data_IF_048771686532
#
_entry.id   IF_048771686532
#
_cell.length_a   1.000
_cell.length_b   1.000
_cell.length_c   1.000
_cell.angle_alpha   90.00
_cell.angle_beta   90.00
_cell.angle_gamma   90.00
#
_symmetry.space_group_name_H-M   'P 1'
#
loop_
_entity.id
_entity.type
_entity.pdbx_description
1 polymer ?
#
# COMPACT_ATOMS: atom_id res chain seq x y z
N UNK A 1 18.16 34.91 8.38
CA UNK A 1 18.34 34.00 9.26
C UNK A 1 17.78 34.25 10.28
N UNK A 2 16.53 34.76 10.86
CA UNK A 2 15.45 34.35 11.27
C UNK A 2 14.71 33.42 11.77
N UNK A 3 15.00 32.39 12.62
CA UNK A 3 14.33 31.04 13.09
C UNK A 3 15.10 29.65 12.45
N UNK A 4 16.41 29.31 13.38
CA UNK A 4 17.53 28.73 12.96
C UNK A 4 17.53 27.69 14.17
N UNK A 5 17.59 26.01 14.17
CA UNK A 5 17.76 25.33 14.82
C UNK A 5 18.94 24.79 14.76
N UNK A 6 19.53 25.61 13.89
CA UNK A 6 20.98 25.22 13.67
C UNK A 6 22.04 26.13 14.11
N UNK A 7 22.73 25.85 15.11
CA UNK A 7 23.77 27.03 15.91
C UNK A 7 25.17 26.42 15.13
N UNK A 8 25.91 26.07 14.57
CA UNK A 8 26.49 25.64 14.06
C UNK A 8 26.88 24.73 12.65
N UNK A 9 27.38 24.93 11.59
CA UNK A 9 27.53 24.19 10.42
C UNK A 9 28.50 22.82 10.29
N UNK A 10 28.62 22.27 11.69
CA UNK A 10 28.78 20.93 12.15
C UNK A 10 30.09 21.29 12.31
N UNK A 11 30.89 21.73 12.01
CA UNK A 11 32.29 22.81 12.26
C UNK A 11 32.65 22.33 13.61
N UNK A 12 32.40 22.87 14.40
CA UNK A 12 32.38 22.07 16.37
C UNK A 12 32.14 21.38 16.92
N UNK A 13 31.18 20.47 15.87
CA UNK A 13 31.53 18.67 16.33
C UNK A 13 32.47 18.31 15.69
N UNK A 14 32.70 18.60 14.34
CA UNK A 14 34.26 18.00 13.87
C UNK A 14 35.12 18.10 14.59
N UNK A 15 35.65 19.29 15.02
CA UNK A 15 36.95 19.84 16.44
C UNK A 15 36.49 19.11 17.76
N UNK A 16 35.12 18.85 18.20
CA UNK A 16 35.50 18.07 19.49
C UNK A 16 35.44 15.98 19.32
N UNK A 17 35.36 15.61 18.32
CA UNK A 17 35.76 14.47 17.64
C UNK A 17 37.06 13.98 17.48
N UNK A 18 37.84 15.41 17.10
CA UNK A 18 40.01 14.65 17.41
C UNK A 18 40.17 14.54 18.75
N UNK A 19 39.37 14.72 19.65
CA UNK A 19 39.54 13.58 20.89
C UNK A 19 39.17 12.15 21.26
N UNK A 20 39.76 11.54 19.74
CA UNK A 20 39.16 9.62 20.25
C UNK A 20 40.56 9.26 20.92
N UNK A 21 40.11 8.37 21.79
CA UNK A 21 41.36 7.61 22.51
C UNK A 21 41.99 6.50 21.75
N UNK A 22 41.83 6.00 20.48
CA UNK A 22 43.04 5.26 19.82
C UNK A 22 42.22 5.22 18.61
N UNK A 23 41.32 5.96 17.42
CA UNK A 23 40.97 5.66 16.39
C UNK A 23 40.60 4.31 16.14
N UNK A 24 40.12 3.36 16.66
CA UNK A 24 40.59 1.64 16.47
C UNK A 24 38.86 0.92 16.71
N UNK A 25 37.50 2.12 17.15
CA UNK A 25 36.69 1.65 17.54
C UNK A 25 35.68 0.72 16.30
N UNK A 26 36.12 1.03 15.05
CA UNK A 26 35.52 -0.06 14.01
C UNK A 26 35.90 -1.40 14.00
N UNK A 27 37.25 -1.88 14.36
CA UNK A 27 38.13 -2.99 14.11
C UNK A 27 37.65 -4.23 14.93
N UNK A 28 37.92 -5.29 13.90
CA UNK A 28 37.27 -6.33 14.57
C UNK A 28 37.75 -7.05 15.70
N UNK A 29 39.69 -6.77 16.01
CA UNK A 29 40.00 -6.67 17.49
C UNK A 29 39.18 -5.67 18.66
N UNK A 30 39.26 -4.54 18.18
CA UNK A 30 38.17 -4.02 19.63
C UNK A 30 36.47 -4.14 19.82
N UNK A 31 36.31 -4.82 18.62
CA UNK A 31 34.83 -5.01 19.05
C UNK A 31 34.73 -6.58 19.78
N UNK A 32 36.01 -7.78 19.34
CA UNK A 32 36.10 -8.40 20.63
C UNK A 32 36.32 -8.25 22.26
N UNK A 33 37.50 -7.11 21.95
CA UNK A 33 37.78 -6.27 23.61
C UNK A 33 36.81 -5.95 24.08
N UNK A 34 35.84 -5.16 23.44
CA UNK A 34 34.61 -4.46 23.92
C UNK A 34 33.67 -5.70 24.22
N UNK A 35 33.48 -6.60 23.68
CA UNK A 35 32.77 -7.64 23.60
C UNK A 35 33.05 -8.35 25.27
N UNK A 36 34.22 -8.77 25.45
CA UNK A 36 34.17 -9.41 26.52
C UNK A 36 34.46 -8.37 27.80
N UNK A 37 34.52 -7.47 27.75
CA UNK A 37 34.26 -6.33 28.78
C UNK A 37 32.48 -5.93 29.04
N UNK A 38 31.90 -6.52 27.77
CA UNK A 38 30.70 -6.64 28.13
C UNK A 38 30.00 -7.96 28.80
N UNK A 39 30.60 -9.09 28.10
CA UNK A 39 30.07 -10.20 29.07
C UNK A 39 30.71 -9.99 30.99
N UNK A 40 31.62 -9.58 31.18
CA UNK A 40 32.23 -9.24 32.27
C UNK A 40 31.47 -8.29 33.57
N UNK A 41 31.42 -7.29 32.66
CA UNK A 41 31.01 -6.07 33.91
C UNK A 41 29.77 -5.76 33.11
N UNK A 42 28.79 -6.18 31.88
CA UNK A 42 27.32 -5.49 31.75
C UNK A 42 25.94 -6.61 32.20
N UNK A 43 25.30 -5.81 33.23
CA UNK A 43 24.53 -6.66 33.83
C UNK A 43 23.15 -6.75 32.89
N UNK A 44 23.11 -6.10 31.85
CA UNK A 44 22.29 -5.67 30.11
C UNK A 44 22.75 -6.88 29.52
N UNK A 45 23.77 -7.46 29.39
CA UNK A 45 24.20 -8.56 28.33
C UNK A 45 24.14 -9.62 28.47
N UNK A 46 23.28 -10.29 27.70
CA UNK A 46 22.38 -11.95 27.81
C UNK A 46 23.63 -13.00 28.10
N UNK A 47 24.82 -13.20 28.18
CA UNK A 47 26.04 -13.63 28.23
C UNK A 47 26.48 -12.92 29.72
N UNK A 48 26.12 -12.09 30.61
CA UNK A 48 26.45 -11.93 31.82
C UNK A 48 26.18 -12.56 32.80
N UNK A 49 24.95 -13.51 32.80
CA UNK A 49 24.80 -14.67 33.78
C UNK A 49 26.21 -15.91 33.50
N UNK A 50 26.77 -15.81 32.52
CA UNK A 50 27.58 -17.22 32.14
C UNK A 50 29.00 -16.43 32.92
N UNK A 51 29.29 -15.17 32.53
CA UNK A 51 30.61 -14.57 33.38
C UNK A 51 30.89 -13.78 34.22
N UNK A 52 29.46 -12.36 34.39
CA UNK A 52 30.16 -11.47 35.39
C UNK A 52 29.46 -12.05 36.63
N UNK A 53 28.15 -12.91 36.24
CA UNK A 53 27.48 -13.24 37.76
C UNK A 53 28.50 -14.28 38.18
N UNK A 54 29.23 -15.06 37.19
CA UNK A 54 30.12 -15.90 37.87
C UNK A 54 31.42 -15.56 38.75
N UNK A 55 31.78 -14.23 38.33
CA UNK A 55 32.83 -13.27 39.24
C UNK A 55 34.01 -13.26 38.44
N UNK A 56 33.39 -13.52 36.95
CA UNK A 56 34.95 -13.86 36.14
C UNK A 56 35.19 -12.24 35.12
N UNK A 57 36.10 -11.81 35.72
CA UNK A 57 36.89 -10.68 35.16
C UNK A 57 37.93 -10.97 34.04
N UNK A 58 38.72 -9.91 33.78
CA UNK A 58 39.32 -9.39 32.78
C UNK A 58 40.85 -8.63 33.36
N UNK A 59 41.83 -8.96 33.62
CA UNK A 59 42.97 -8.62 34.10
C UNK A 59 42.89 -7.19 33.74
N UNK A 60 43.83 -6.51 34.76
CA UNK A 60 43.75 -4.86 35.38
C UNK A 60 44.92 -4.40 33.86
N UNK A 61 45.61 -5.07 33.42
CA UNK A 61 46.61 -4.25 32.06
C UNK A 61 45.63 -4.73 30.59
N UNK A 62 44.38 -5.63 30.80
CA UNK A 62 43.66 -5.84 29.65
C UNK A 62 42.10 -4.82 29.66
N UNK A 63 42.24 -3.61 30.62
CA UNK A 63 41.00 -2.61 30.31
C UNK A 63 41.71 -1.56 29.73
N UNK A 64 42.95 -1.69 29.07
CA UNK A 64 43.44 -0.89 28.25
C UNK A 64 43.37 -1.70 26.66
N UNK A 65 42.79 -1.41 25.84
CA UNK A 65 42.64 -1.99 24.51
C UNK A 65 44.33 -2.06 24.13
N UNK A 66 44.75 -0.66 24.33
CA UNK A 66 46.26 -1.66 23.57
C UNK A 66 47.12 -2.21 24.23
N UNK A 67 46.90 -2.68 25.24
CA UNK A 67 47.63 -4.03 26.29
C UNK A 67 47.13 -5.25 25.52
N UNK A 68 45.77 -5.42 25.45
CA UNK A 68 44.83 -6.28 24.92
C UNK A 68 45.40 -6.57 23.51
N UNK A 69 45.74 -5.47 22.21
CA UNK A 69 45.97 -5.33 21.35
C UNK A 69 47.31 -6.27 20.92
N UNK A 70 48.64 -5.33 21.78
CA UNK A 70 49.46 -6.37 21.79
C UNK A 70 49.42 -8.07 22.12
N UNK A 71 48.98 -8.19 23.21
CA UNK A 71 48.43 -9.51 23.05
C UNK A 71 47.86 -10.43 22.14
N UNK A 72 46.83 -9.87 21.18
CA UNK A 72 46.49 -9.96 20.19
C UNK A 72 47.52 -10.68 18.80
N UNK A 73 48.65 -9.46 18.75
CA UNK A 73 49.33 -9.42 17.87
C UNK A 73 50.37 -10.54 18.10
N UNK A 74 50.99 -10.50 19.28
CA UNK A 74 51.83 -10.82 19.79
C UNK A 74 51.82 -12.79 19.47
N UNK A 75 49.98 -13.50 20.10
CA UNK A 75 49.59 -14.13 20.10
C UNK A 75 49.39 -15.03 18.61
N UNK A 76 49.35 -14.60 17.60
CA UNK A 76 49.33 -14.36 16.08
C UNK A 76 47.44 -14.39 15.94
N UNK A 77 47.05 -13.19 16.33
CA UNK A 77 45.74 -13.16 15.85
C UNK A 77 45.77 -12.59 14.45
N UNK A 78 44.64 -13.66 13.70
CA UNK A 78 43.95 -13.18 12.63
C UNK A 78 42.53 -12.71 12.15
N UNK A 79 41.85 -12.30 11.33
CA UNK A 79 40.89 -12.02 11.28
C UNK A 79 39.77 -13.45 11.15
N UNK A 80 38.99 -14.00 12.36
CA UNK A 80 37.75 -14.65 12.42
C UNK A 80 38.57 -16.00 13.38
N UNK A 81 39.91 -15.31 14.19
CA UNK A 81 39.55 -16.15 15.83
C UNK A 81 38.85 -15.31 16.57
N UNK A 82 38.82 -16.36 17.52
CA UNK A 82 37.98 -16.20 18.70
C UNK A 82 39.44 -16.13 20.15
N UNK A 83 38.99 -15.15 21.32
CA UNK A 83 40.04 -15.70 22.49
C UNK A 83 38.89 -16.09 23.29
N UNK A 84 39.45 -17.77 23.82
CA UNK A 84 38.80 -18.28 24.83
C UNK A 84 39.87 -18.63 26.16
N UNK A 85 38.95 -18.72 27.37
CA UNK A 85 40.03 -19.00 28.33
C UNK A 85 39.95 -20.76 28.39
N UNK A 86 41.05 -21.28 28.73
CA UNK A 86 41.92 -22.44 29.30
C UNK A 86 41.65 -23.15 30.00
N UNK A 87 41.25 -22.37 30.90
CA UNK A 87 40.18 -22.76 32.21
C UNK A 87 39.03 -21.98 32.07
N UNK A 88 37.69 -22.43 31.90
CA UNK A 88 36.49 -21.95 32.13
C UNK A 88 36.32 -20.97 33.44
N UNK A 89 36.85 -21.25 34.47
CA UNK A 89 36.38 -20.83 35.97
C UNK A 89 37.21 -19.57 36.23
N UNK A 90 38.56 -19.56 35.48
CA UNK A 90 39.38 -18.21 35.52
C UNK A 90 39.07 -17.21 35.02
N UNK A 91 39.74 -15.91 34.91
CA UNK A 91 39.48 -14.36 34.63
C UNK A 91 40.48 -14.53 32.98
N UNK A 92 39.81 -13.01 32.40
CA UNK A 92 40.71 -13.03 31.07
C UNK A 92 41.90 -12.56 31.37
N UNK A 93 42.44 -13.35 30.82
CA UNK A 93 44.46 -12.74 31.46
C UNK A 93 45.13 -13.63 29.92
N UNK A 94 46.68 -13.08 29.87
CA UNK A 94 47.27 -13.65 28.79
C UNK A 94 47.70 -14.91 29.11
N UNK A 95 47.97 -15.29 30.17
CA UNK A 95 48.14 -16.65 30.97
C UNK A 95 46.83 -17.59 30.79
N UNK A 96 45.36 -16.96 30.72
CA UNK A 96 44.28 -18.05 30.75
C UNK A 96 43.47 -17.79 29.35
N UNK A 97 44.33 -16.87 28.16
CA UNK A 97 43.73 -16.91 27.38
C UNK A 97 44.56 -17.55 25.96
N UNK A 98 43.35 -18.14 24.82
CA UNK A 98 44.23 -18.75 23.78
C UNK A 98 43.24 -18.25 22.77
N UNK A 99 43.95 -18.16 21.47
CA UNK A 99 43.10 -17.57 20.74
C UNK A 99 42.90 -19.35 19.23
N UNK A 100 41.53 -18.98 19.07
CA UNK A 100 41.04 -20.25 18.07
C UNK A 100 40.19 -19.84 17.46
N UNK A 101 40.66 -20.93 15.94
CA UNK A 101 39.69 -20.09 14.57
C UNK A 101 38.29 -20.47 14.90
N UNK A 102 37.58 -19.53 14.34
CA UNK A 102 35.70 -19.50 14.36
C UNK A 102 35.43 -21.28 14.10
N UNK A 103 36.09 -21.79 13.27
CA UNK A 103 35.88 -22.64 12.14
C UNK A 103 35.20 -24.08 13.79
N UNK A 104 36.35 -23.78 14.23
CA UNK A 104 36.56 -25.65 15.83
C UNK A 104 35.42 -25.45 16.12
N UNK A 105 34.70 -24.25 16.29
CA UNK A 105 33.71 -24.46 17.41
C UNK A 105 32.03 -24.94 16.89
N UNK A 106 32.51 -24.98 14.96
CA UNK A 106 31.25 -25.99 14.30
C UNK A 106 31.56 -27.14 14.81
N UNK A 107 32.42 -27.95 14.58
CA UNK A 107 32.91 -29.33 14.50
C UNK A 107 32.02 -30.03 16.24
N UNK A 108 32.10 -29.37 17.58
CA UNK A 108 31.56 -29.60 18.28
C UNK A 108 30.84 -29.31 19.16
N UNK A 109 29.28 -29.79 18.59
CA UNK A 109 28.16 -29.53 19.00
C UNK A 109 27.38 -30.90 19.14
N UNK A 110 26.61 -30.88 20.31
CA UNK A 110 26.20 -32.37 21.07
C UNK A 110 24.72 -32.98 20.33
N UNK A 111 24.72 -32.26 18.95
CA UNK A 111 23.57 -32.34 17.62
C UNK A 111 24.35 -33.08 16.59
N UNK A 112 25.30 -33.74 16.43
CA UNK A 112 25.94 -34.46 15.24
C UNK A 112 25.05 -35.97 14.82
N UNK A 113 24.91 -35.63 14.21
CA UNK A 113 23.84 -37.02 13.71
C UNK A 113 24.77 -37.77 13.04
N UNK A 114 25.10 -39.00 13.36
CA UNK A 114 26.41 -39.90 12.91
C UNK A 114 25.39 -41.31 12.34
N UNK A 115 26.12 -41.50 11.34
CA UNK A 115 25.42 -42.68 9.95
C UNK A 115 26.93 -44.09 9.86
N UNK A 116 26.48 -45.02 9.64
CA UNK A 116 27.12 -46.36 9.50
C UNK A 116 27.19 -46.18 7.79
N UNK A 117 27.95 -46.37 6.94
CA UNK A 117 27.99 -46.97 5.39
C UNK A 117 29.08 -47.32 5.41
N UNK A 118 28.98 -48.35 4.42
CA UNK A 118 30.49 -48.78 3.91
C UNK A 118 31.62 -49.08 4.81
N UNK A 119 31.31 -49.42 6.16
CA UNK A 119 32.41 -49.77 7.08
C UNK A 119 32.78 -48.92 8.04
N UNK A 120 32.45 -47.29 7.56
CA UNK A 120 32.78 -45.99 8.10
C UNK A 120 31.61 -45.61 8.98
N UNK A 121 31.93 -45.14 10.16
CA UNK A 121 31.03 -44.41 10.92
C UNK A 121 31.75 -42.94 10.93
N UNK A 122 30.97 -42.04 10.11
CA UNK A 122 31.21 -40.18 10.29
C UNK A 122 29.48 -39.92 10.57
N UNK A 123 29.89 -38.14 10.70
CA UNK A 123 28.28 -37.59 10.88
C UNK A 123 28.11 -37.21 9.63
N UNK A 124 26.88 -36.74 9.07
CA UNK A 124 26.45 -36.08 7.92
C UNK A 124 27.17 -34.74 7.51
N UNK A 125 28.25 -34.04 8.05
CA UNK A 125 29.12 -33.45 7.44
C UNK A 125 30.03 -33.92 7.07
N UNK A 126 30.80 -34.91 7.43
CA UNK A 126 32.01 -35.63 7.17
C UNK A 126 31.19 -36.44 6.16
N UNK A 127 30.36 -36.77 5.60
CA UNK A 127 29.71 -37.27 4.49
C UNK A 127 29.69 -36.59 3.37
N UNK A 128 28.93 -35.22 4.03
CA UNK A 128 28.77 -33.96 2.72
C UNK A 128 30.03 -33.82 2.37
N UNK A 129 31.18 -33.42 2.98
CA UNK A 129 32.22 -33.31 2.16
C UNK A 129 33.18 -34.18 1.40
N UNK A 130 32.89 -36.13 2.02
CA UNK A 130 33.57 -36.66 1.13
C UNK A 130 32.89 -37.18 -0.24
N UNK A 131 31.40 -37.06 0.24
CA UNK A 131 30.55 -37.06 -1.40
C UNK A 131 30.36 -35.92 -1.70
N UNK A 132 31.03 -34.69 -1.73
CA UNK A 132 30.69 -33.68 -2.61
C UNK A 132 29.31 -33.18 -2.15
N UNK A 133 28.28 -33.64 -1.61
CA UNK A 133 27.24 -33.07 -1.62
C UNK A 133 26.53 -32.46 -0.14
N UNK A 134 25.95 -31.06 -0.78
CA UNK A 134 25.48 -29.82 0.15
C UNK A 134 24.98 -30.96 1.36
N UNK A 135 25.62 -29.93 2.63
CA UNK A 135 24.91 -30.82 3.97
C UNK A 135 23.65 -30.70 3.94
N UNK A 136 23.27 -29.63 3.75
CA UNK A 136 21.71 -28.89 3.74
C UNK A 136 21.18 -29.85 3.04
N UNK A 137 21.44 -30.30 1.92
CA UNK A 137 20.77 -31.45 1.15
C UNK A 137 20.73 -33.02 2.29
N UNK A 138 21.82 -33.22 2.00
CA UNK A 138 21.60 -34.71 2.95
C UNK A 138 20.80 -34.44 3.95
N UNK A 139 20.87 -33.65 4.98
CA UNK A 139 20.24 -33.40 6.25
C UNK A 139 18.70 -32.95 6.10
N UNK A 140 18.33 -32.68 4.94
CA UNK A 140 17.00 -32.63 4.19
C UNK A 140 16.32 -34.24 3.76
N UNK A 141 17.31 -35.20 3.38
CA UNK A 141 17.21 -35.97 2.78
C UNK A 141 16.87 -37.06 3.97
N UNK A 142 17.89 -37.01 4.80
CA UNK A 142 18.06 -37.72 6.48
C UNK A 142 16.48 -37.89 6.96
N UNK A 143 16.10 -36.23 7.02
CA UNK A 143 14.80 -36.15 8.23
C UNK A 143 13.67 -36.68 7.11
N UNK A 144 13.50 -37.02 5.87
CA UNK A 144 13.00 -37.36 5.16
C UNK A 144 12.61 -39.20 5.58
N UNK A 145 13.78 -39.25 5.66
CA UNK A 145 13.78 -40.95 6.00
C UNK A 145 14.60 -42.05 4.91
N UNK A 146 15.28 -40.90 4.31
CA UNK A 146 16.14 -41.31 2.84
C UNK A 146 17.08 -41.96 4.28
N UNK A 147 18.07 -42.91 3.35
CA UNK A 147 19.24 -43.33 3.76
C UNK A 147 20.67 -43.72 2.98
N UNK A 148 21.71 -43.98 3.00
CA UNK A 148 22.52 -44.38 2.20
C UNK A 148 22.04 -45.83 1.24
N UNK A 149 22.72 -46.16 -0.07
CA UNK A 149 23.10 -44.72 -0.60
C UNK A 149 22.26 -43.52 -1.66
N UNK A 150 21.01 -43.77 -1.40
CA UNK A 150 20.43 -42.76 -1.73
C UNK A 150 20.50 -41.26 -1.06
N UNK A 151 21.36 -41.57 -0.17
CA UNK A 151 21.31 -40.22 0.98
C UNK A 151 22.43 -39.21 -0.43
N UNK A 152 23.72 -39.94 -0.46
CA UNK A 152 24.31 -39.54 -0.93
C UNK A 152 24.65 -39.02 -2.84
N UNK A 153 23.57 -39.50 -3.47
CA UNK A 153 23.41 -38.86 -4.60
C UNK A 153 23.13 -37.30 -4.86
N UNK A 154 24.21 -36.89 -5.95
CA UNK A 154 24.79 -36.02 -6.23
C UNK A 154 23.40 -34.95 -7.03
N UNK A 155 23.16 -33.81 -6.39
CA UNK A 155 21.93 -33.36 -6.96
C UNK A 155 22.41 -32.48 -8.53
N UNK A 156 21.46 -32.53 -9.50
CA UNK A 156 21.70 -32.58 -10.97
C UNK A 156 22.25 -30.86 -10.40
N UNK A 157 22.73 -30.48 -11.86
CA UNK A 157 22.90 -29.02 -11.89
C UNK A 157 22.00 -28.90 -12.63
N UNK A 158 21.35 -27.15 -12.11
CA UNK A 158 19.96 -26.31 -12.53
C UNK A 158 20.63 -26.17 -13.79
N UNK A 159 20.57 -26.61 -14.94
CA UNK A 159 20.90 -26.21 -16.36
C UNK A 159 19.83 -24.84 -16.60
N UNK A 160 20.59 -23.89 -16.43
CA UNK A 160 19.28 -22.80 -16.85
C UNK A 160 19.03 -22.06 -18.40
N UNK A 161 19.35 -23.20 -19.16
CA UNK A 161 19.58 -22.58 -21.05
C UNK A 161 18.37 -23.65 -21.33
N UNK A 162 17.77 -24.30 -20.62
CA UNK A 162 16.29 -24.95 -21.82
C UNK A 162 15.16 -24.43 -21.27
N UNK A 163 15.11 -23.70 -20.79
CA UNK A 163 13.33 -22.68 -21.08
C UNK A 163 13.47 -21.90 -22.01
N UNK A 164 13.68 -21.95 -23.26
CA UNK A 164 13.38 -20.64 -24.16
C UNK A 164 12.21 -22.01 -25.04
N UNK A 165 11.18 -20.95 -25.71
CA UNK A 165 10.13 -22.51 -26.35
C UNK A 165 9.17 -22.85 -25.34
N UNK A 166 9.53 -23.00 -24.14
CA UNK A 166 8.14 -23.42 -22.82
C UNK A 166 7.29 -22.46 -22.59
N UNK A 167 6.22 -23.27 -22.67
CA UNK A 167 5.01 -22.46 -22.50
C UNK A 167 3.88 -22.92 -21.24
N UNK A 168 4.41 -21.62 -20.27
CA UNK A 168 3.62 -21.47 -19.16
C UNK A 168 2.09 -20.93 -18.82
N UNK A 169 1.00 -21.60 -18.94
CA UNK A 169 -0.26 -20.83 -19.15
C UNK A 169 -0.39 -20.31 -20.10
N UNK A 170 -0.54 -18.92 -20.77
CA UNK A 170 -0.75 -18.01 -22.32
C UNK A 170 0.95 -17.40 -22.36
N UNK A 171 1.38 -17.70 -21.45
CA UNK A 171 3.15 -17.29 -21.70
C UNK A 171 4.32 -18.54 -22.08
N UNK A 172 4.62 -17.79 -23.45
CA UNK A 172 5.73 -18.66 -23.68
C UNK A 172 7.45 -18.24 -23.70
N UNK A 173 8.40 -18.72 -23.13
CA UNK A 173 9.29 -17.73 -22.87
C UNK A 173 10.34 -17.67 -24.38
N UNK A 174 10.65 -16.56 -24.61
CA UNK A 174 11.44 -16.07 -25.97
C UNK A 174 12.80 -15.42 -25.43
N UNK A 175 13.14 -15.21 -24.15
CA UNK A 175 14.49 -14.51 -23.99
C UNK A 175 14.61 -14.41 -22.20
N UNK A 176 16.15 -14.88 -22.35
CA UNK A 176 16.47 -14.72 -20.89
C UNK A 176 17.10 -13.00 -20.92
N UNK A 177 16.61 -12.43 -19.56
CA UNK A 177 16.74 -11.04 -19.59
C UNK A 177 17.36 -10.65 -18.34
N UNK A 178 18.23 -9.77 -17.86
CA UNK A 178 19.18 -9.21 -17.02
C UNK A 178 18.66 -9.71 -15.45
N UNK A 179 19.08 -10.62 -14.66
CA UNK A 179 18.52 -10.92 -13.66
C UNK A 179 18.34 -9.48 -12.12
N UNK A 180 17.34 -9.43 -11.50
CA UNK A 180 17.25 -8.75 -10.91
C UNK A 180 18.38 -8.20 -9.76
N UNK A 181 18.25 -7.46 -9.05
CA UNK A 181 19.16 -6.88 -7.70
C UNK A 181 19.23 -8.16 -6.83
N UNK A 182 18.25 -9.00 -6.54
CA UNK A 182 18.75 -10.26 -5.86
C UNK A 182 19.00 -11.20 -6.45
N UNK A 183 19.57 -11.48 -8.01
CA UNK A 183 20.31 -12.46 -8.39
C UNK A 183 19.30 -13.32 -9.14
N UNK A 184 18.19 -13.37 -9.05
CA UNK A 184 16.60 -14.19 -9.38
C UNK A 184 16.74 -14.04 -11.15
N UNK A 185 16.33 -15.33 -11.22
CA UNK A 185 16.27 -15.52 -12.99
C UNK A 185 15.10 -14.89 -13.42
N UNK A 186 15.24 -13.87 -14.75
CA UNK A 186 14.24 -13.35 -15.64
C UNK A 186 13.88 -13.40 -16.55
N UNK A 187 12.50 -13.42 -17.29
CA UNK A 187 12.74 -14.54 -18.54
C UNK A 187 11.80 -13.43 -19.21
N UNK A 188 11.89 -13.20 -20.16
CA UNK A 188 10.55 -12.94 -21.02
C UNK A 188 9.67 -13.27 -21.66
N UNK A 189 8.65 -13.27 -21.47
CA UNK A 189 7.27 -14.24 -22.36
C UNK A 189 6.51 -12.99 -23.20
N UNK A 190 6.42 -14.76 -24.30
CA UNK A 190 5.18 -13.87 -25.12
C UNK A 190 4.15 -14.28 -24.58
N UNK A 191 2.95 -13.26 -24.81
CA UNK A 191 1.85 -13.74 -24.05
C UNK A 191 0.65 -14.49 -25.66
N UNK A 192 -0.49 -15.02 -25.25
CA UNK A 192 -0.90 -15.56 -26.58
C UNK A 192 -1.86 -14.37 -26.84
N UNK A 193 -2.12 -13.44 -26.34
CA UNK A 193 -2.90 -12.31 -26.55
C UNK A 193 -1.83 -11.14 -27.57
N UNK A 194 -0.68 -11.66 -27.60
CA UNK A 194 -0.06 -10.52 -28.48
C UNK A 194 1.33 -9.85 -27.27
N UNK A 195 0.79 -9.55 -26.38
CA UNK A 195 1.45 -8.67 -25.25
C UNK A 195 2.96 -9.98 -24.54
N UNK A 196 3.72 -8.99 -24.44
CA UNK A 196 4.61 -9.38 -23.97
C UNK A 196 4.76 -9.14 -22.07
N UNK A 197 5.32 -10.12 -21.51
CA UNK A 197 6.14 -9.67 -20.24
C UNK A 197 7.18 -10.26 -19.43
N UNK A 198 7.94 -9.49 -18.64
CA UNK A 198 9.32 -10.42 -17.79
C UNK A 198 8.78 -10.63 -16.60
N UNK A 199 9.27 -11.93 -16.53
CA UNK A 199 8.62 -12.64 -15.25
C UNK A 199 9.75 -12.99 -14.84
N UNK A 200 10.03 -13.73 -13.03
CA UNK A 200 9.95 -14.56 -12.38
C UNK A 200 10.24 -15.89 -12.90
N UNK A 201 11.45 -16.46 -12.90
CA UNK A 201 11.48 -17.92 -13.46
C UNK A 201 10.84 -19.12 -12.50
N UNK A 202 10.63 -18.56 -11.08
CA UNK A 202 10.22 -19.12 -10.01
C UNK A 202 8.10 -18.89 -10.15
N UNK A 203 7.99 -17.58 -10.67
CA UNK A 203 6.73 -17.26 -10.66
C UNK A 203 5.84 -17.89 -11.94
N UNK A 204 7.13 -18.51 -12.87
CA UNK A 204 6.32 -19.16 -14.27
C UNK A 204 6.38 -20.64 -13.51
N UNK A 205 7.40 -21.01 -12.74
CA UNK A 205 7.16 -22.63 -12.53
C UNK A 205 6.22 -23.04 -11.53
N UNK A 206 5.81 -22.23 -10.48
CA UNK A 206 4.58 -21.74 -9.40
C UNK A 206 3.63 -21.79 -9.86
N UNK A 207 3.28 -21.36 -11.33
CA UNK A 207 2.10 -20.95 -11.59
C UNK A 207 1.55 -19.72 -11.12
N UNK A 208 2.34 -19.05 -10.47
CA UNK A 208 1.76 -17.30 -9.70
C UNK A 208 1.71 -16.81 -10.76
N UNK A 209 2.37 -16.97 -12.20
CA UNK A 209 1.81 -15.94 -12.98
C UNK A 209 1.87 -16.85 -14.41
N UNK A 210 0.81 -16.76 -15.17
CA UNK A 210 0.07 -17.42 -16.03
C UNK A 210 -0.43 -16.90 -17.39
N UNK A 211 -0.30 -15.31 -17.53
CA UNK A 211 -0.58 -14.65 -18.19
C UNK A 211 0.32 -13.55 -18.67
N UNK A 212 0.08 -12.37 -19.02
CA UNK A 212 0.70 -10.81 -19.09
C UNK A 212 -0.43 -10.26 -18.29
N UNK A 213 -1.63 -10.96 -17.75
CA UNK A 213 -2.56 -9.90 -17.18
C UNK A 213 -4.03 -10.00 -18.04
N UNK A 214 -3.95 -10.47 -19.25
CA UNK A 214 -5.03 -10.53 -20.04
C UNK A 214 -5.91 -11.43 -19.22
N UNK A 215 -5.56 -13.10 -18.68
CA UNK A 215 -6.24 -13.27 -18.25
C UNK A 215 -6.77 -13.07 -17.43
N UNK A 216 -6.43 -12.18 -16.57
CA UNK A 216 -7.24 -11.91 -15.04
C UNK A 216 -8.38 -10.28 -15.53
N UNK A 217 -8.01 -9.62 -16.46
CA UNK A 217 -8.77 -8.77 -17.31
C UNK A 217 -9.87 -9.22 -17.86
N UNK A 218 -10.06 -10.70 -18.37
CA UNK A 218 -10.98 -11.26 -18.89
C UNK A 218 -11.91 -12.04 -17.95
N UNK A 219 -11.02 -12.48 -16.81
CA UNK A 219 -12.04 -13.18 -15.76
C UNK A 219 -12.83 -12.01 -14.78
N UNK A 220 -12.18 -10.53 -14.94
CA UNK A 220 -12.93 -9.75 -14.03
C UNK A 220 -13.98 -9.05 -14.89
N UNK A 221 -13.91 -9.34 -16.43
CA UNK A 221 -14.81 -8.82 -17.25
C UNK A 221 -15.85 -9.75 -17.25
N UNK A 222 -15.48 -11.07 -16.93
CA UNK A 222 -16.81 -11.89 -17.13
C UNK A 222 -17.72 -12.00 -15.86
N UNK A 223 -17.15 -11.77 -14.75
CA UNK A 223 -17.64 -11.32 -13.02
C UNK A 223 -18.16 -9.85 -12.84
N UNK A 224 -17.77 -9.15 -13.60
CA UNK A 224 -18.35 -7.78 -13.51
C UNK A 224 -19.80 -7.94 -14.45
N UNK A 225 -20.68 -8.62 -14.97
CA UNK A 225 -21.98 -8.59 -15.17
C UNK A 225 -23.26 -8.00 -14.88
N UNK A 226 -22.69 -6.66 -13.80
CA UNK A 226 -23.83 -6.35 -13.44
C UNK A 226 -23.94 -4.49 -13.46
N UNK A 227 -24.36 -3.93 -13.96
CA UNK A 227 -24.55 -2.14 -13.90
C UNK A 227 -23.65 -1.89 -15.51
N UNK A 228 -23.97 -2.24 -16.75
CA UNK A 228 -23.75 -1.68 -17.80
C UNK A 228 -23.58 -0.41 -17.80
N UNK A 229 -24.53 0.39 -16.84
CA UNK A 229 -25.17 1.75 -16.92
C UNK A 229 -24.18 2.16 -15.40
N UNK A 230 -23.32 1.72 -14.90
CA UNK A 230 -22.59 2.46 -13.58
C UNK A 230 -21.72 3.34 -14.05
N UNK A 231 -21.86 3.80 -15.13
CA UNK A 231 -21.08 4.96 -15.82
C UNK A 231 -21.59 5.74 -16.38
N UNK A 232 -23.26 5.55 -16.55
CA UNK A 232 -24.07 6.70 -17.62
C UNK A 232 -24.82 7.23 -15.87
N UNK A 233 -24.31 9.06 -16.40
CA UNK A 233 -25.10 10.27 -15.18
C UNK A 233 -26.00 10.08 -15.15
N UNK A 234 -27.13 9.63 -16.26
CA UNK A 234 -28.57 9.48 -15.84
C UNK A 234 -28.58 8.11 -14.48
N UNK A 235 -27.70 7.23 -14.75
CA UNK A 235 -27.99 6.30 -13.72
C UNK A 235 -27.76 6.96 -12.35
N UNK A 236 -26.73 7.37 -12.29
CA UNK A 236 -25.81 7.96 -11.38
C UNK A 236 -26.67 8.97 -10.69
N UNK A 237 -27.77 9.94 -11.64
CA UNK A 237 -28.50 11.08 -10.84
C UNK A 237 -29.59 10.46 -10.59
N UNK A 238 -30.51 8.95 -10.75
CA UNK A 238 -30.87 8.39 -9.90
C UNK A 238 -31.01 7.71 -8.68
N UNK A 239 -30.03 7.42 -8.46
CA UNK A 239 -29.69 6.59 -7.17
C UNK A 239 -29.26 7.38 -6.47
N UNK A 240 -28.41 8.73 -6.54
CA UNK A 240 -28.46 10.44 -6.25
C UNK A 240 -30.05 10.91 -5.49
N UNK A 241 -30.66 10.64 -6.32
CA UNK A 241 -32.27 11.46 -6.28
C UNK A 241 -32.92 10.32 -5.00
N UNK A 242 -32.82 8.97 -5.22
CA UNK A 242 -33.00 8.00 -4.01
C UNK A 242 -32.16 7.97 -3.17
N UNK A 243 -31.23 7.99 -2.90
CA UNK A 243 -30.37 8.31 -1.88
C UNK A 243 -30.08 9.17 -1.16
N UNK A 244 -31.08 10.87 -1.53
CA UNK A 244 -31.22 11.73 -0.73
C UNK A 244 -32.80 11.94 -0.40
N UNK A 245 -33.50 11.31 -0.77
CA UNK A 245 -35.04 11.45 -0.43
C UNK A 245 -34.93 10.09 0.58
N UNK A 246 -34.72 8.76 0.34
CA UNK A 246 -34.75 7.46 1.06
C UNK A 246 -34.00 7.53 2.15
N UNK A 247 -32.86 7.88 2.42
CA UNK A 247 -32.11 7.32 3.13
C UNK A 247 -31.64 8.63 4.14
N UNK A 248 -31.67 8.63 5.70
CA UNK A 248 -31.94 9.24 6.49
C UNK A 248 -30.68 9.75 6.89
N UNK A 249 -29.53 9.06 6.51
CA UNK A 249 -27.72 8.81 7.05
C UNK A 249 -27.17 9.90 5.63
N UNK A 250 -28.28 10.24 4.43
CA UNK A 250 -27.89 11.37 3.49
C UNK A 250 -27.76 12.42 4.17
N UNK A 251 -26.94 13.57 4.05
CA UNK A 251 -26.85 14.77 4.19
C UNK A 251 -27.64 15.82 3.89
N UNK A 252 -28.07 15.62 2.73
CA UNK A 252 -29.25 16.44 1.78
C UNK A 252 -30.49 15.60 2.41
N UNK A 253 -30.82 14.80 3.09
CA UNK A 253 -32.14 14.38 3.56
C UNK A 253 -32.99 15.34 3.68
N UNK A 254 -32.25 15.91 4.95
CA UNK A 254 -33.14 17.08 5.51
C UNK A 254 -33.84 18.11 4.82
N UNK A 255 -33.12 18.19 2.84
CA UNK A 255 -33.61 19.15 2.30
C UNK A 255 -34.79 18.51 0.91
N UNK A 256 -34.83 17.16 1.52
CA UNK A 256 -35.73 15.95 0.20
C UNK A 256 -36.84 15.50 1.49
N UNK A 257 -35.85 14.03 1.50
CA UNK A 257 -36.70 13.11 2.50
C UNK A 257 -37.50 13.82 3.70
N UNK A 258 -36.55 14.39 4.33
CA UNK A 258 -37.47 14.80 5.86
C UNK A 258 -38.26 16.24 5.51
N UNK A 259 -38.49 16.53 4.08
CA UNK A 259 -39.61 17.05 3.73
C UNK A 259 -40.56 16.09 3.36
N UNK A 260 -40.70 15.49 3.37
CA UNK A 260 -42.04 14.11 2.44
C UNK A 260 -41.70 14.03 1.08
N UNK A 261 -40.62 14.34 0.53
CA UNK A 261 -40.42 14.72 -0.97
C UNK A 261 -39.88 13.28 -1.38
N UNK A 262 -40.79 12.38 -2.24
CA UNK A 262 -40.98 11.13 -2.81
C UNK A 262 -40.68 11.08 -3.51
N UNK A 263 -39.60 9.36 -4.53
CA UNK A 263 -39.94 9.34 -5.65
C UNK A 263 -41.01 8.22 -6.23
N UNK A 264 -41.08 8.29 -7.28
CA UNK A 264 -42.65 7.68 -7.86
C UNK A 264 -41.89 6.16 -7.29
N UNK A 265 -42.58 5.35 -7.65
CA UNK A 265 -42.62 3.88 -7.17
C UNK A 265 -41.94 3.00 -8.30
N UNK A 266 -41.96 3.48 -9.21
CA UNK A 266 -41.40 3.09 -10.58
C UNK A 266 -40.10 2.85 -10.65
N UNK A 267 -39.90 4.24 -10.98
CA UNK A 267 -38.29 4.98 -10.80
C UNK A 267 -37.73 3.71 -9.53
N UNK A 268 -38.05 3.64 -8.11
CA UNK A 268 -37.52 3.35 -7.01
C UNK A 268 -37.17 1.67 -7.51
N UNK A 269 -38.46 0.70 -7.66
CA UNK A 269 -38.32 -0.46 -8.13
C UNK A 269 -37.29 -0.43 -9.39
N UNK A 270 -37.35 -0.26 -10.39
CA UNK A 270 -36.57 0.16 -11.63
C UNK A 270 -36.20 1.41 -11.80
N UNK A 271 -34.89 1.44 -11.40
CA UNK A 271 -34.10 2.64 -11.65
C UNK A 271 -33.60 3.09 -13.14
N UNK A 272 -33.93 1.57 -14.02
CA UNK A 272 -33.59 1.94 -15.44
C UNK A 272 -34.54 2.90 -16.26
N UNK A 273 -35.89 2.76 -15.88
CA UNK A 273 -36.92 2.95 -16.14
C UNK A 273 -36.98 5.04 -16.38
N UNK A 274 -36.10 5.41 -15.46
CA UNK A 274 -35.91 6.47 -14.92
C UNK A 274 -35.01 7.27 -16.68
N UNK A 275 -34.07 6.25 -16.96
CA UNK A 275 -34.00 6.75 -18.20
C UNK A 275 -34.87 6.64 -19.77
N UNK A 276 -35.36 5.96 -19.58
CA UNK A 276 -36.57 6.13 -20.16
C UNK A 276 -37.38 6.65 -20.32
N UNK A 277 -37.37 7.33 -19.53
CA UNK A 277 -38.70 8.53 -19.35
C UNK A 277 -38.08 9.77 -18.90
N UNK A 278 -36.83 10.06 -18.85
CA UNK A 278 -36.07 11.30 -18.67
C UNK A 278 -35.08 11.57 -20.28
N UNK A 279 -34.58 10.44 -21.39
CA UNK A 279 -34.18 10.32 -21.47
C UNK A 279 -32.59 10.98 -21.83
N UNK A 280 -31.68 10.79 -22.16
CA UNK A 280 -30.39 10.97 -22.16
C UNK A 280 -30.13 12.40 -21.73
N UNK A 281 -29.22 12.66 -20.92
CA UNK A 281 -28.63 13.75 -20.52
C UNK A 281 -28.26 14.72 -21.47
N UNK A 282 -28.95 16.05 -21.78
CA UNK A 282 -28.61 16.64 -22.67
C UNK A 282 -27.26 17.12 -23.26
N UNK A 283 -26.10 17.09 -21.83
CA UNK A 283 -24.31 18.11 -21.71
C UNK A 283 -24.40 17.68 -20.17
N UNK A 284 -23.16 17.58 -19.91
CA UNK A 284 -22.60 17.44 -18.65
C UNK A 284 -23.01 19.27 -17.74
N UNK A 285 -23.42 19.59 -18.10
CA UNK A 285 -23.88 21.02 -17.60
C UNK A 285 -24.96 20.63 -17.35
N UNK A 286 -26.04 20.24 -17.49
CA UNK A 286 -27.36 19.74 -17.14
C UNK A 286 -27.36 18.76 -15.87
N UNK A 287 -28.14 18.98 -15.00
CA UNK A 287 -28.92 17.51 -14.01
C UNK A 287 -30.14 17.84 -13.82
N UNK A 288 -30.42 17.02 -13.10
CA UNK A 288 -32.38 16.65 -12.96
C UNK A 288 -32.42 17.77 -12.02
N UNK A 289 -33.58 18.62 -12.45
CA UNK A 289 -34.66 19.61 -11.70
C UNK A 289 -36.13 18.85 -11.66
N UNK A 290 -36.86 19.83 -10.29
CA UNK A 290 -38.02 18.99 -10.10
C UNK A 290 -38.50 20.41 -10.67
N UNK A 291 -39.58 20.15 -11.63
CA UNK A 291 -40.52 21.84 -11.78
C UNK A 291 -41.01 22.70 -10.87
N UNK A 292 -41.71 21.80 -10.06
CA UNK A 292 -42.51 22.33 -9.01
C UNK A 292 -41.61 21.67 -7.90
N UNK A 293 -40.79 22.28 -6.90
CA UNK A 293 -39.64 22.62 -5.98
C UNK A 293 -40.26 22.01 -5.18
N UNK A 294 -41.05 21.83 -4.44
CA UNK A 294 -42.05 21.16 -3.36
C UNK A 294 -42.63 19.80 -4.07
N UNK A 295 -42.92 19.60 -5.53
CA UNK A 295 -43.42 18.50 -5.69
C UNK A 295 -41.82 17.21 -5.57
N UNK A 296 -42.85 15.54 -5.73
CA UNK A 296 -41.97 14.83 -6.16
C UNK A 296 -40.92 14.26 -7.16
N UNK A 297 -40.34 13.34 -7.00
CA UNK A 297 -39.52 12.98 -8.34
C UNK A 297 -40.36 11.90 -8.99
N UNK A 298 -41.03 12.43 -10.30
CA UNK A 298 -41.64 11.54 -11.11
C UNK A 298 -41.69 12.57 -12.89
N UNK A 299 -41.96 11.25 -13.49
CA UNK A 299 -41.58 11.91 -14.96
C UNK A 299 -42.51 13.14 -15.19
N UNK A 300 -43.74 13.63 -14.90
CA UNK A 300 -44.11 14.77 -14.80
C UNK A 300 -43.65 16.15 -14.23
N UNK A 301 -42.55 15.89 -13.50
CA UNK A 301 -42.09 16.84 -12.07
C UNK A 301 -41.06 17.31 -12.66
N UNK A 302 -40.15 16.41 -13.18
CA UNK A 302 -38.86 16.03 -13.35
C UNK A 302 -38.60 16.63 -14.74
N UNK A 303 -36.74 17.05 -15.15
CA UNK A 303 -36.60 17.81 -16.37
C UNK A 303 -35.10 17.93 -16.26
N UNK A 304 -34.06 18.15 -17.12
CA UNK A 304 -33.02 17.89 -17.40
C UNK A 304 -33.11 19.81 -17.24
N UNK A 305 -32.57 20.21 -16.22
CA UNK A 305 -32.30 21.75 -16.23
C UNK A 305 -30.69 21.79 -15.91
N UNK A 306 -29.80 23.29 -16.69
CA UNK A 306 -28.60 23.97 -15.89
C UNK A 306 -28.62 24.72 -14.92
N UNK A 307 -27.72 24.97 -14.17
CA UNK A 307 -27.30 25.43 -12.85
C UNK A 307 -27.81 26.90 -13.02
N UNK A 308 -28.01 27.53 -14.31
CA UNK A 308 -29.22 29.03 -14.57
C UNK A 308 -30.46 28.72 -14.19
N UNK A 309 -31.02 27.79 -14.98
CA UNK A 309 -32.31 27.02 -14.64
C UNK A 309 -33.05 27.03 -13.84
N UNK A 310 -32.21 26.08 -12.71
CA UNK A 310 -32.63 26.07 -11.52
C UNK A 310 -32.16 26.98 -10.29
N UNK A 311 -31.37 28.11 -10.94
CA UNK A 311 -31.35 29.18 -9.62
C UNK A 311 -32.69 29.44 -9.58
N UNK A 312 -33.21 29.95 -10.83
CA UNK A 312 -34.81 30.57 -10.49
C UNK A 312 -35.79 29.61 -9.89
N UNK A 313 -35.61 28.66 -10.18
CA UNK A 313 -36.66 27.33 -9.11
C UNK A 313 -36.05 26.97 -8.13
N UNK A 314 -36.20 28.27 -6.90
CA UNK A 314 -36.06 28.38 -5.67
C UNK A 314 -37.00 28.22 -4.92
N UNK A 315 -36.93 27.28 -4.27
CA UNK A 315 -38.23 27.91 -2.93
C UNK A 315 -38.07 28.84 -2.33
N UNK A 316 -39.61 29.59 -2.69
CA UNK A 316 -39.92 30.67 -1.73
C UNK A 316 -39.43 31.24 -0.57
N UNK A 317 -38.70 32.33 0.12
CA UNK A 317 -38.91 32.32 1.39
C UNK A 317 -40.18 33.05 2.14
N UNK A 318 -40.11 32.15 3.74
CA UNK A 318 -41.50 32.19 4.36
C UNK A 318 -41.44 34.03 4.54
N UNK A 319 -40.56 35.05 3.81
CA UNK A 319 -41.12 36.52 4.11
C UNK A 319 -41.36 36.93 2.67
N UNK A 320 -41.24 36.21 2.19
CA UNK A 320 -41.96 36.69 1.17
C UNK A 320 -43.44 37.30 1.14
N UNK A 321 -43.89 38.62 0.63
CA UNK A 321 -44.91 39.07 0.62
C UNK A 321 -46.17 38.43 -0.33
N UNK A 322 -45.56 37.79 -1.73
CA UNK A 322 -46.45 37.05 -2.43
C UNK A 322 -46.85 35.71 -2.10
N UNK A 323 -45.66 34.88 -1.74
CA UNK A 323 -45.83 33.35 -1.81
C UNK A 323 -45.41 32.80 -3.02
N UNK A 324 -44.69 33.78 -3.90
CA UNK A 324 -44.42 33.54 -5.44
C UNK A 324 -43.12 33.87 -6.02
N UNK A 325 -42.41 33.25 -6.65
CA UNK A 325 -40.77 33.70 -6.55
C UNK A 325 -40.85 34.95 -8.20
N UNK A 326 -40.21 35.81 -7.96
CA UNK A 326 -40.67 36.69 -9.02
C UNK A 326 -41.66 37.21 -9.12
N UNK A 327 -42.50 37.49 -8.62
CA UNK A 327 -43.60 37.93 -8.02
C UNK A 327 -43.70 39.19 -6.70
N UNK A 328 -43.34 40.43 -7.05
CA UNK A 328 -43.70 40.97 -5.77
C UNK A 328 -44.83 42.11 -5.75
N UNK A 329 -45.28 42.57 -4.12
CA UNK A 329 -46.69 43.17 -4.02
C UNK A 329 -45.89 44.96 -4.13
N UNK A 330 -46.47 45.55 -4.12
CA UNK A 330 -46.00 47.47 -4.27
C UNK A 330 -46.68 47.77 -3.51
N UNK A 331 -46.61 47.76 -2.22
CA UNK A 331 -47.30 48.65 -0.93
C UNK A 331 -47.82 50.13 -1.33
N UNK A 332 -47.32 50.96 -2.08
CA UNK A 332 -47.98 52.34 -2.31
C UNK A 332 -48.65 51.95 -3.10
N UNK A 333 -48.65 51.38 -4.57
CA UNK A 333 -49.49 51.47 -5.38
C UNK A 333 -50.55 50.40 -5.34
N UNK A 334 -50.73 49.85 -4.39
CA UNK A 334 -51.38 48.43 -4.10
C UNK A 334 -51.55 47.45 -5.49
N UNK A 335 -49.89 47.57 -6.22
CA UNK A 335 -50.21 46.58 -7.67
C UNK A 335 -49.21 45.58 -7.31
N UNK A 336 -49.32 44.62 -7.61
CA UNK A 336 -48.33 43.47 -8.37
C UNK A 336 -47.55 43.83 -8.90
N UNK A 337 -46.13 43.01 -9.74
CA UNK A 337 -45.90 42.95 -10.68
C UNK A 337 -44.62 41.80 -10.69
N UNK A 338 -44.40 41.31 -12.34
CA UNK A 338 -43.94 40.34 -12.51
C UNK A 338 -41.65 40.63 -12.42
N UNK A 339 -41.60 40.06 -12.20
CA UNK A 339 -39.81 40.54 -12.71
C UNK A 339 -38.91 39.08 -12.78
N UNK A 340 -37.16 39.15 -13.49
CA UNK A 340 -36.78 38.30 -13.66
C UNK A 340 -35.55 38.87 -13.64
N UNK A 341 -34.29 38.24 -13.37
CA UNK A 341 -33.27 38.24 -13.83
C UNK A 341 -32.14 37.48 -14.60
N UNK A 342 -32.02 37.84 -15.86
CA UNK A 342 -31.62 36.84 -16.71
C UNK A 342 -29.91 37.43 -17.55
N UNK A 343 -28.72 36.40 -16.97
CA UNK A 343 -27.63 37.17 -17.61
C UNK A 343 -26.82 38.23 -17.27
N UNK A 344 -27.66 38.74 -15.90
CA UNK A 344 -27.42 40.26 -15.08
C UNK A 344 -28.17 41.20 -15.32
N UNK A 345 -29.42 40.90 -16.65
CA UNK A 345 -30.11 42.05 -16.82
C UNK A 345 -31.36 41.89 -16.13
N UNK A 346 -31.90 43.03 -15.17
CA UNK A 346 -33.78 42.76 -14.86
C UNK A 346 -34.73 42.96 -15.95
N UNK A 347 -35.08 41.91 -15.86
CA UNK A 347 -36.84 42.48 -16.42
C UNK A 347 -38.09 42.21 -15.56
N UNK A 348 -38.77 43.47 -16.05
CA UNK A 348 -39.92 43.72 -15.00
C UNK A 348 -41.24 43.39 -15.90
N UNK A 349 -41.90 43.20 -15.98
CA UNK A 349 -43.51 43.50 -16.07
C UNK A 349 -44.05 44.40 -16.00
N UNK A 350 -45.64 45.13 -16.64
CA UNK A 350 -46.13 46.17 -16.33
C UNK A 350 -47.20 45.65 -14.99
N UNK A 351 -47.51 46.70 -13.67
CA UNK A 351 -48.12 46.66 -12.71
C UNK A 351 -49.36 45.89 -13.16
N UNK A 352 -49.91 45.19 -12.25
CA UNK A 352 -51.42 44.58 -12.26
C UNK A 352 -51.93 44.34 -10.89
N UNK A 353 -53.61 44.33 -10.83
CA UNK A 353 -54.15 44.30 -9.93
C UNK A 353 -54.52 43.48 -9.08
N UNK A 354 -54.48 41.97 -9.59
CA UNK A 354 -54.15 41.14 -9.59
C UNK A 354 -53.04 40.49 -9.61
N UNK A 355 -52.55 39.53 -8.45
CA UNK A 355 -51.89 38.83 -8.44
C UNK A 355 -51.32 37.16 -9.67
N UNK A 356 -53.03 36.88 -9.41
CA UNK A 356 -53.04 35.97 -10.78
C UNK A 356 -52.27 36.71 -12.22
N UNK A 357 -52.29 37.67 -12.41
CA UNK A 357 -51.93 38.22 -13.49
C UNK A 357 -50.59 38.48 -13.47
N UNK A 358 -50.09 38.69 -12.76
CA UNK A 358 -48.61 38.66 -12.40
C UNK A 358 -47.95 37.71 -12.40
N UNK A 359 -48.11 36.42 -11.81
CA UNK A 359 -47.82 35.04 -12.15
C UNK A 359 -47.81 35.05 -13.61
N UNK A 360 -49.04 35.18 -14.40
CA UNK A 360 -49.13 34.87 -15.65
C UNK A 360 -48.46 35.66 -16.52
N UNK A 361 -47.39 37.06 -16.09
CA UNK A 361 -46.65 37.96 -16.30
C UNK A 361 -45.36 37.20 -16.24
N UNK A 362 -44.94 36.99 -14.85
CA UNK A 362 -44.02 36.07 -14.31
C UNK A 362 -43.53 34.61 -15.48
N UNK A 363 -44.70 34.01 -15.95
CA UNK A 363 -44.26 32.91 -16.71
C UNK A 363 -43.87 33.01 -18.16
N UNK A 364 -44.73 34.33 -19.11
CA UNK A 364 -44.56 34.78 -20.37
C UNK A 364 -42.72 35.11 -20.39
N UNK A 365 -42.15 35.89 -18.71
CA UNK A 365 -41.14 36.50 -18.95
C UNK A 365 -39.86 35.40 -18.83
N UNK A 366 -40.09 33.99 -18.41
CA UNK A 366 -39.41 33.17 -18.36
C UNK A 366 -39.53 32.37 -19.86
N UNK A 367 -40.03 32.48 -20.54
CA UNK A 367 -40.64 31.83 -22.48
C UNK A 367 -39.96 33.04 -22.48
N UNK A 368 -40.12 34.00 -22.82
CA UNK A 368 -39.20 34.65 -23.60
C UNK A 368 -37.38 34.99 -23.38
N UNK A 369 -37.10 34.88 -22.20
CA UNK A 369 -35.76 35.30 -21.88
C UNK A 369 -35.19 34.37 -21.20
N UNK A 370 -35.71 32.38 -20.90
CA UNK A 370 -34.98 31.75 -20.45
C UNK A 370 -34.76 30.27 -21.59
N UNK A 371 -36.07 30.41 -22.22
CA UNK A 371 -36.20 29.13 -23.12
C UNK A 371 -35.29 29.59 -24.69
N UNK A 372 -35.17 31.53 -24.69
CA UNK A 372 -34.28 32.10 -26.12
C UNK A 372 -33.26 32.21 -25.69
N UNK A 373 -32.49 31.20 -24.98
CA UNK A 373 -30.72 31.53 -24.48
C UNK A 373 -30.09 30.61 -24.06
#
# INVERSE_FOLDING_TARGET
>A
LKRGNTISCGCYQKEKNQEKKHGETGTKSYKLWSQIKQWCYNPKNQSFNKYGEKGIKVCNEWHDYTNFKEWLIESGYEDGMSVERIDVNCDYSPNNCVLVPLHNHLKKRKSNIFLEYEGKKKNLSEWADEVGVNYRTILGRYRRGIRPPELFIPSRPKNNSSLIGEKFGRLTVVERVESDKHNNVRLKCICECGNYKIVNRNALATGKTVSCGCYNKEAISKRVKTHGNSKMPEYSAIISIIGRCENPKNPEYKNYGGRGITVCERWRKSPGLFVEDMGERPSPNHSIDRIDVNGNYEPSNCRWATLSEQGHNKRVSERSSTGVTGVGYDKKLKKYRAYIRVKGKDYRSKRFDSIEDAIQARKELEEEHLKSS
#
